data_IF_947019925400
#
_entry.id   IF_947019925400
#
_cell.length_a   1.000
_cell.length_b   1.000
_cell.length_c   1.000
_cell.angle_alpha   90.00
_cell.angle_beta   90.00
_cell.angle_gamma   90.00
#
_symmetry.space_group_name_H-M   'P 1'
#
loop_
_entity.id
_entity.type
_entity.pdbx_description
1 polymer ?
#
# COMPACT_ATOMS: atom_id res chain seq x y z
N UNK A 1 6.06 -0.71 4.99
CA UNK A 1 4.80 -0.64 4.94
C UNK A 1 4.62 -2.05 4.93
N UNK A 2 3.32 -2.45 5.49
CA UNK A 2 2.61 -4.03 5.33
C UNK A 2 1.14 -3.56 4.92
N UNK A 3 0.75 -4.24 4.05
CA UNK A 3 -0.58 -4.16 3.43
C UNK A 3 -1.25 -5.26 3.73
N UNK A 4 -2.41 -5.46 4.69
CA UNK A 4 -3.41 -6.58 4.79
C UNK A 4 -4.25 -6.66 4.04
N UNK A 5 -4.07 -7.62 3.12
CA UNK A 5 -5.42 -7.52 1.78
C UNK A 5 -6.83 -8.29 2.85
N UNK A 6 -6.50 -9.23 3.74
CA UNK A 6 -7.79 -9.42 4.65
C UNK A 6 -8.36 -8.53 6.14
N UNK A 7 -7.30 -7.42 6.09
CA UNK A 7 -8.07 -6.35 7.14
C UNK A 7 -8.58 -5.30 6.57
N UNK A 8 -8.02 -4.95 4.82
CA UNK A 8 -7.79 -3.88 4.20
C UNK A 8 -7.27 -2.60 4.93
N UNK A 9 -6.19 -2.72 5.16
CA UNK A 9 -5.37 -1.54 6.28
C UNK A 9 -4.15 -2.22 5.55
N UNK A 10 -3.46 -1.03 6.02
CA UNK A 10 -1.83 -0.64 5.72
C UNK A 10 -1.13 0.07 6.78
N UNK A 11 -0.33 -0.62 7.80
CA UNK A 11 0.47 -0.53 8.49
C UNK A 11 2.27 0.12 8.19
N UNK A 12 1.87 1.32 8.55
CA UNK A 12 3.34 1.81 8.30
C UNK A 12 4.54 1.67 9.21
N UNK A 13 5.16 1.01 9.69
CA UNK A 13 6.30 0.80 10.39
C UNK A 13 7.91 1.36 10.37
N UNK A 14 8.19 1.63 11.38
CA UNK A 14 9.99 2.79 11.25
C UNK A 14 10.24 1.65 12.56
N UNK A 15 11.64 1.31 12.29
CA UNK A 15 12.62 0.60 13.18
C UNK A 15 11.72 -0.70 13.85
N UNK A 16 10.93 -1.42 13.50
CA UNK A 16 10.34 -2.58 13.88
C UNK A 16 9.10 -2.10 14.53
N UNK A 17 8.64 -0.30 14.56
CA UNK A 17 7.45 -0.05 14.88
C UNK A 17 6.69 0.48 14.25
N UNK A 18 5.20 0.00 15.07
CA UNK A 18 4.11 0.68 14.12
C UNK A 18 4.07 2.12 14.69
N UNK A 19 4.23 2.76 13.51
CA UNK A 19 4.41 4.63 13.18
C UNK A 19 2.23 4.65 13.04
N UNK A 20 1.81 4.56 12.47
CA UNK A 20 0.20 4.63 11.85
C UNK A 20 -0.10 3.50 11.09
N UNK A 21 -1.51 3.40 10.85
CA UNK A 21 -2.35 2.50 10.68
C UNK A 21 -3.40 2.87 9.36
N UNK A 22 -3.66 2.80 8.42
CA UNK A 22 -4.34 3.44 7.40
C UNK A 22 -5.64 2.67 6.95
N UNK A 23 -6.51 3.03 6.85
CA UNK A 23 -7.88 1.64 5.87
C UNK A 23 -7.03 2.82 4.38
N UNK A 24 -7.71 1.01 3.96
CA UNK A 24 -7.01 1.00 2.20
C UNK A 24 -8.70 0.63 1.71
N UNK A 25 -8.37 0.31 0.35
CA UNK A 25 -9.09 -0.81 -0.39
C UNK A 25 -7.80 -1.84 -1.91
N UNK A 26 -7.65 -2.95 -1.73
CA UNK A 26 -7.17 -3.66 -3.09
C UNK A 26 -8.16 -4.20 -3.55
N UNK A 27 -7.80 -4.97 -4.89
CA UNK A 27 -8.79 -5.33 -5.95
C UNK A 27 -9.96 -6.15 -5.28
N UNK A 28 -11.28 -5.84 -5.85
CA UNK A 28 -12.28 -6.16 -5.83
C UNK A 28 -12.35 -7.97 -6.68
N UNK A 29 -11.00 -8.02 -7.55
CA UNK A 29 -10.77 -9.12 -8.51
C UNK A 29 -10.36 -10.13 -7.77
N UNK A 30 -9.61 -9.82 -6.43
CA UNK A 30 -8.47 -10.84 -5.44
C UNK A 30 -7.24 -10.31 -5.67
N UNK A 31 -6.61 -11.53 -5.48
CA UNK A 31 -4.78 -11.30 -5.76
C UNK A 31 -4.10 -11.76 -7.27
N UNK A 32 -2.74 -11.22 -7.67
CA UNK A 32 -2.58 -12.13 -8.23
C UNK A 32 -1.66 -10.76 -9.24
N UNK A 33 -0.27 -11.30 -10.21
CA UNK A 33 0.03 -10.83 -10.93
C UNK A 33 0.30 -10.73 -12.66
N UNK A 34 -0.92 -11.35 -13.19
CA UNK A 34 -0.85 -11.41 -14.22
C UNK A 34 -1.38 -10.62 -14.91
N UNK A 35 -1.01 -10.31 -16.52
CA UNK A 35 -0.92 -9.22 -17.01
C UNK A 35 -2.78 -9.12 -17.29
N UNK A 36 -3.02 -8.04 -17.28
CA UNK A 36 -4.64 -7.93 -17.54
C UNK A 36 -5.83 -8.43 -16.45
N UNK A 37 -5.06 -9.14 -15.33
CA UNK A 37 -5.76 -9.64 -14.14
C UNK A 37 -6.68 -8.45 -13.41
N UNK A 38 -6.68 -7.39 -13.06
CA UNK A 38 -6.86 -6.30 -12.13
C UNK A 38 -6.99 -6.82 -11.03
N UNK A 39 -6.28 -7.85 -10.57
CA UNK A 39 -5.61 -8.18 -9.21
C UNK A 39 -4.61 -7.46 -8.26
N UNK A 40 -4.95 -7.31 -7.15
CA UNK A 40 -3.43 -6.53 -6.45
C UNK A 40 -2.64 -7.34 -6.09
N UNK A 41 -1.12 -7.74 -6.86
CA UNK A 41 -0.37 -8.53 -6.45
C UNK A 41 0.24 -8.87 -4.80
N UNK A 42 0.58 -9.81 -4.44
CA UNK A 42 1.20 -9.80 -3.34
C UNK A 42 3.26 -10.03 -2.86
N UNK A 43 3.32 -9.91 -2.07
CA UNK A 43 4.95 -9.97 -2.01
C UNK A 43 5.30 -9.02 -1.52
N UNK A 44 6.78 -8.80 -1.95
CA UNK A 44 7.74 -7.20 -1.94
C UNK A 44 7.41 -6.85 -2.53
N UNK A 45 7.38 -5.89 -2.42
CA UNK A 45 7.58 -4.30 -3.61
C UNK A 45 8.25 -3.03 -3.00
N UNK A 46 8.39 -2.53 -3.92
CA UNK A 46 9.05 -1.04 -3.23
C UNK A 46 8.65 0.25 -4.34
N UNK A 47 8.29 1.50 -3.80
CA UNK A 47 8.10 3.00 -3.88
C UNK A 47 9.00 3.23 -4.80
N UNK A 48 8.69 2.93 -6.34
CA UNK A 48 9.49 2.87 -7.59
C UNK A 48 9.79 4.51 -8.24
N UNK A 49 8.52 4.99 -8.10
CA UNK A 49 8.14 6.63 -8.24
C UNK A 49 7.35 7.01 -7.32
N UNK A 50 7.27 8.36 -7.42
CA UNK A 50 6.47 9.35 -6.58
C UNK A 50 5.70 10.28 -7.53
N UNK A 51 4.34 10.78 -7.10
CA UNK A 51 3.98 11.69 -8.07
C UNK A 51 2.93 12.58 -7.77
N UNK A 52 3.33 13.48 -7.82
CA UNK A 52 1.57 14.82 -7.26
C UNK A 52 2.13 15.36 -6.44
N UNK A 53 3.84 15.42 -5.97
CA UNK A 53 4.22 16.46 -5.11
C UNK A 53 3.40 18.24 -5.02
N UNK A 54 3.26 18.28 -3.46
CA UNK A 54 2.21 19.82 -3.33
C UNK A 54 0.89 19.49 -4.35
N UNK A 55 0.55 18.68 -5.00
CA UNK A 55 -0.65 18.85 -5.51
C UNK A 55 -2.11 19.05 -4.63
N UNK A 56 -2.57 20.03 -4.92
CA UNK A 56 -3.75 19.60 -3.77
C UNK A 56 -4.78 18.24 -3.80
N UNK A 57 -5.09 18.22 -2.49
CA UNK A 57 -6.27 17.13 -2.17
C UNK A 57 -7.19 16.96 -3.02
N UNK A 58 -7.16 15.86 -3.69
CA UNK A 58 -8.71 16.03 -4.24
C UNK A 58 -7.80 15.95 -6.44
N UNK A 59 -6.82 16.37 -6.54
CA UNK A 59 -6.18 16.59 -7.56
C UNK A 59 -5.86 15.67 -8.45
N UNK A 60 -6.72 15.44 -9.79
CA UNK A 60 -7.14 14.78 -10.68
C UNK A 60 -5.39 14.53 -11.79
N UNK A 61 -5.35 13.16 -11.72
CA UNK A 61 -4.24 12.50 -12.71
C UNK A 61 -4.86 11.41 -13.85
N UNK A 62 -4.55 11.84 -15.08
CA UNK A 62 -4.20 10.78 -16.20
C UNK A 62 -3.04 10.78 -16.72
N UNK A 63 -2.78 9.49 -17.10
CA UNK A 63 -1.51 8.91 -17.13
C UNK A 63 -0.29 9.96 -16.36
N UNK A 64 -0.58 9.38 -15.08
CA UNK A 64 0.33 10.15 -14.31
C UNK A 64 0.66 11.79 -14.17
N UNK A 65 -0.52 12.54 -15.14
CA UNK A 65 -0.29 13.82 -15.25
C UNK A 65 -1.21 14.40 -14.64
N UNK A 66 -1.24 15.55 -13.52
CA UNK A 66 -1.78 16.31 -13.18
C UNK A 66 -2.96 16.97 -14.17
N UNK A 67 -4.36 17.03 -14.38
CA UNK A 67 -5.18 17.83 -15.33
C UNK A 67 -5.81 19.13 -15.03
N UNK A 68 -5.49 19.54 -13.61
CA UNK A 68 -6.11 21.24 -13.10
C UNK A 68 -7.19 20.57 -12.49
N UNK A 69 -8.26 19.40 -12.75
CA UNK A 69 -9.44 19.65 -11.99
C UNK A 69 -9.48 18.93 -10.34
N UNK A 70 -10.04 19.12 -9.51
CA UNK A 70 -9.89 19.15 -8.08
C UNK A 70 -11.20 18.29 -7.89
N UNK A 71 -11.41 16.98 -7.39
CA UNK A 71 -12.44 16.32 -7.06
C UNK A 71 -12.85 16.37 -5.39
N UNK A 72 -14.33 16.57 -4.91
CA UNK A 72 -14.44 16.31 -3.33
C UNK A 72 -14.36 14.65 -3.33
N UNK A 73 -13.97 14.28 -2.08
CA UNK A 73 -14.94 13.10 -1.53
C UNK A 73 -15.66 12.66 -1.87
N UNK A 74 -16.59 11.78 -2.42
CA UNK A 74 -17.60 10.84 -2.82
C UNK A 74 -18.41 11.75 -3.76
N UNK A 75 -17.61 12.81 -4.53
CA UNK A 75 -18.58 13.45 -5.44
C UNK A 75 -19.08 12.27 -6.61
N UNK A 76 -20.31 12.65 -7.28
CA UNK A 76 -20.92 11.70 -7.84
C UNK A 76 -19.99 11.99 -9.44
N UNK A 77 -19.77 10.71 -10.15
CA UNK A 77 -18.90 10.41 -11.71
C UNK A 77 -17.93 9.68 -11.63
N UNK A 78 -16.89 10.09 -11.96
CA UNK A 78 -15.77 8.80 -12.61
C UNK A 78 -15.05 8.81 -11.36
N UNK A 79 -14.32 7.79 -11.64
CA UNK A 79 -13.46 7.32 -10.55
C UNK A 79 -11.93 7.49 -11.20
N UNK A 80 -10.96 8.68 -10.80
CA UNK A 80 -9.96 8.91 -11.33
C UNK A 80 -8.99 8.88 -9.90
N UNK A 81 -7.83 8.57 -10.66
CA UNK A 81 -6.64 8.46 -9.40
C UNK A 81 -6.63 10.00 -8.93
N UNK A 82 -6.38 10.18 -7.99
CA UNK A 82 -6.52 11.66 -7.17
C UNK A 82 -5.43 11.84 -5.91
N UNK A 83 -4.97 13.16 -5.75
CA UNK A 83 -3.95 13.52 -4.95
C UNK A 83 -2.56 12.90 -4.86
N UNK A 84 -2.42 11.82 -4.55
CA UNK A 84 -0.69 11.47 -4.56
C UNK A 84 -0.74 9.79 -5.84
N UNK A 85 0.44 9.32 -5.93
CA UNK A 85 0.39 8.33 -6.85
C UNK A 85 1.86 8.02 -6.44
N UNK A 86 1.76 6.80 -5.81
CA UNK A 86 3.54 6.16 -4.92
C UNK A 86 3.29 4.55 -5.74
N UNK A 87 4.26 4.45 -7.01
CA UNK A 87 4.12 3.72 -8.07
C UNK A 87 5.03 2.59 -8.13
N UNK A 88 4.88 1.24 -7.52
CA UNK A 88 5.50 0.03 -6.90
C UNK A 88 5.96 -0.82 -7.84
N UNK A 89 7.12 -1.39 -7.79
CA UNK A 89 7.99 -1.82 -8.68
C UNK A 89 7.84 -3.43 -7.60
N UNK A 90 7.72 -4.51 -8.39
CA UNK A 90 8.06 -5.94 -8.07
C UNK A 90 9.25 -6.08 -7.69
N UNK A 91 9.42 -6.86 -5.72
CA UNK A 91 10.99 -7.72 -6.16
C UNK A 91 11.22 -8.61 -6.15
N UNK A 92 9.99 -9.30 -6.49
CA UNK A 92 9.91 -11.31 -6.47
C UNK A 92 9.26 -11.33 -7.59
N UNK A 93 9.79 -12.90 -8.43
CA UNK A 93 9.43 -13.53 -9.52
C UNK A 93 7.78 -13.14 -9.81
N UNK A 94 7.26 -13.43 -8.34
CA UNK A 94 5.11 -13.66 -8.33
C UNK A 94 5.00 -12.18 -8.70
N UNK A 95 5.50 -11.05 -8.83
CA UNK A 95 5.30 -10.21 -8.45
C UNK A 95 5.40 -9.08 -9.41
N UNK A 96 6.51 -9.22 -10.45
CA UNK A 96 7.95 -8.94 -11.19
C UNK A 96 6.98 -7.88 -12.60
N UNK A 97 5.51 -8.04 -12.89
CA UNK A 97 4.65 -7.17 -13.38
C UNK A 97 3.88 -6.03 -12.63
N UNK A 98 4.62 -5.70 -11.71
CA UNK A 98 3.22 -4.89 -10.35
C UNK A 98 3.67 -3.38 -11.27
N UNK A 99 4.61 -3.00 -12.16
CA UNK A 99 5.32 -1.82 -12.12
C UNK A 99 4.92 -1.64 -13.91
N UNK A 100 4.62 -2.68 -14.79
CA UNK A 100 4.46 -2.97 -15.94
C UNK A 100 2.96 -2.42 -16.01
N UNK A 101 1.93 -2.95 -15.10
CA UNK A 101 0.91 -2.90 -14.54
C UNK A 101 -0.23 -1.71 -14.23
N UNK A 102 1.02 -0.94 -14.11
CA UNK A 102 0.80 0.06 -13.07
C UNK A 102 0.28 0.34 -11.80
N UNK A 103 0.63 -0.35 -11.22
CA UNK A 103 0.56 -1.27 -9.31
C UNK A 103 0.92 0.17 -8.83
N UNK A 104 -0.33 1.02 -8.16
CA UNK A 104 -0.32 2.12 -7.30
C UNK A 104 -0.56 1.95 -5.75
N UNK A 105 -0.02 2.70 -4.97
CA UNK A 105 -0.66 3.49 -3.50
C UNK A 105 -1.58 4.64 -3.95
N UNK A 106 -2.82 4.91 -4.32
CA UNK A 106 -2.97 6.32 -4.41
C UNK A 106 -4.08 6.85 -4.29
N UNK A 107 -4.56 8.06 -4.17
CA UNK A 107 -5.35 8.77 -3.85
C UNK A 107 -7.10 8.25 -4.35
N UNK A 108 -8.21 7.79 -3.78
CA UNK A 108 -9.65 7.96 -4.83
C UNK A 108 -10.45 8.86 -4.52
N UNK A 109 -11.30 9.18 -4.60
CA UNK A 109 -12.44 10.03 -4.53
C UNK A 109 -13.94 8.86 -4.05
N UNK A 110 -13.67 7.98 -3.99
CA UNK A 110 -14.82 6.80 -3.87
C UNK A 110 -14.37 6.37 -1.81
N UNK A 111 -13.77 7.51 -1.16
CA UNK A 111 -13.45 7.00 -0.09
C UNK A 111 -14.57 6.40 0.99
N UNK A 112 -15.82 6.41 0.89
CA UNK A 112 -17.34 5.76 1.14
C UNK A 112 -16.86 4.38 1.08
N UNK A 113 -15.60 3.82 -0.05
CA UNK A 113 -15.96 2.25 -0.23
C UNK A 113 -14.38 1.98 0.29
N UNK A 114 -13.56 2.53 1.07
CA UNK A 114 -12.50 1.88 1.67
C UNK A 114 -12.75 1.33 2.67
N UNK A 115 -11.75 0.65 3.23
CA UNK A 115 -12.06 -1.01 4.36
C UNK A 115 -12.71 -1.89 3.45
N UNK A 116 -12.90 -1.96 2.37
CA UNK A 116 -13.36 -2.55 1.46
C UNK A 116 -12.51 -3.52 0.09
N UNK A 117 -12.71 -4.37 -0.60
CA UNK A 117 -12.26 -4.42 -1.86
C UNK A 117 -13.00 -3.38 -2.97
N UNK A 118 -12.07 -2.91 -3.82
CA UNK A 118 -12.57 -1.58 -4.81
C UNK A 118 -11.68 -1.11 -5.95
N UNK A 119 -10.74 -1.64 -6.00
CA UNK A 119 -9.90 -1.24 -6.96
C UNK A 119 -9.78 -2.31 -8.19
N UNK A 120 -8.76 -1.77 -9.03
CA UNK A 120 -8.71 -2.82 -10.11
C UNK A 120 -7.43 -3.04 -10.18
N UNK A 121 -6.83 -3.18 -8.78
CA UNK A 121 -5.41 -3.74 -9.38
C UNK A 121 -4.54 -3.34 -7.92
N UNK A 122 -4.42 -1.82 -8.05
CA UNK A 122 -3.71 -1.09 -7.22
C UNK A 122 -4.88 -0.69 -5.73
N UNK A 123 -3.74 0.02 -4.65
CA UNK A 123 -4.49 0.25 -3.49
C UNK A 123 -4.88 1.39 -3.63
N UNK A 124 -6.13 1.87 -2.63
CA UNK A 124 -7.04 3.11 -2.59
C UNK A 124 -6.50 3.66 -1.33
N UNK A 125 -6.64 4.86 -1.16
CA UNK A 125 -6.70 5.59 0.18
C UNK A 125 -7.28 6.51 -0.01
N UNK A 126 -7.61 7.21 1.10
CA UNK A 126 -8.09 8.49 1.33
C UNK A 126 -7.53 9.82 1.15
N UNK A 127 -7.90 10.73 0.33
CA UNK A 127 -6.57 12.06 0.14
C UNK A 127 -5.67 12.23 0.88
N UNK A 128 -6.59 12.52 2.43
CA UNK A 128 -5.68 12.60 3.38
C UNK A 128 -4.60 11.89 4.09
N UNK A 129 -5.11 10.36 3.63
CA UNK A 129 -4.07 9.69 4.24
C UNK A 129 -3.00 8.72 2.98
N UNK A 130 -2.94 8.84 1.88
CA UNK A 130 -2.43 9.01 0.97
C UNK A 130 -1.25 9.88 1.02
N UNK A 131 -1.86 11.73 1.04
CA UNK A 131 -0.54 12.92 1.15
C UNK A 131 -0.02 12.36 2.20
N UNK A 132 -0.71 12.01 3.60
CA UNK A 132 0.42 11.58 4.98
C UNK A 132 1.22 10.65 4.70
N UNK A 133 0.71 9.85 3.99
CA UNK A 133 1.69 8.47 3.86
C UNK A 133 2.71 9.33 3.10
N UNK A 134 2.46 9.75 1.57
CA UNK A 134 3.28 10.66 0.73
C UNK A 134 4.67 11.13 1.17
N UNK A 135 4.09 11.52 2.37
CA UNK A 135 5.03 12.83 3.06
C UNK A 135 6.46 11.98 3.95
N UNK A 136 5.61 11.16 4.59
CA UNK A 136 6.33 10.04 5.44
C UNK A 136 7.61 9.15 4.64
N UNK A 137 7.50 8.96 3.33
CA UNK A 137 8.24 7.42 2.84
C UNK A 137 8.64 8.56 1.17
N UNK A 138 10.03 7.87 1.53
CA UNK A 138 10.81 7.88 0.49
C UNK A 138 11.08 7.06 -1.38
N UNK A 139 11.08 7.19 -1.92
CA UNK A 139 11.69 6.50 -2.90
C UNK A 139 12.69 4.80 -2.24
N UNK A 140 12.46 3.82 -2.86
CA UNK A 140 12.67 2.79 -2.17
C UNK A 140 12.17 2.07 -1.00
N UNK A 141 11.08 2.85 -0.87
CA UNK A 141 10.53 2.16 0.40
C UNK A 141 9.99 1.04 0.59
N UNK A 142 10.18 -0.27 1.42
CA UNK A 142 9.20 -1.21 0.98
C UNK A 142 7.94 -1.35 1.13
N UNK A 143 7.20 -2.17 0.42
CA UNK A 143 5.90 -2.47 0.63
C UNK A 143 5.81 -4.29 1.06
N UNK A 144 5.22 -4.75 1.54
CA UNK A 144 4.88 -5.95 1.79
C UNK A 144 3.36 -6.07 1.87
N UNK A 145 2.82 -7.29 0.94
CA UNK A 145 1.10 -6.93 0.42
C UNK A 145 1.27 -8.65 0.61
N UNK A 146 0.77 -8.91 2.23
CA UNK A 146 -0.16 -10.05 2.54
C UNK A 146 -1.66 -10.09 2.67
N UNK A 147 -1.73 -11.70 2.74
CA UNK A 147 -2.69 -12.06 2.51
C UNK A 147 -3.53 -12.36 4.23
N UNK A 148 -2.71 -12.23 5.15
CA UNK A 148 -2.94 -12.36 6.63
C UNK A 148 -3.20 -11.11 7.21
N UNK A 149 -3.97 -11.42 8.79
CA UNK A 149 -3.92 -10.15 9.29
C UNK A 149 -2.67 -9.32 9.80
N UNK A 150 -2.59 -7.98 9.77
CA UNK A 150 -1.85 -7.10 10.72
C UNK A 150 -1.61 -7.57 12.06
N UNK A 151 -2.58 -8.25 12.72
CA UNK A 151 -2.45 -8.49 14.23
C UNK A 151 -1.73 -9.83 14.35
N UNK A 152 -1.52 -10.79 13.16
CA UNK A 152 -0.36 -12.22 13.04
C UNK A 152 0.85 -11.99 12.95
N UNK A 153 0.92 -10.46 12.53
CA UNK A 153 2.26 -10.24 11.36
C UNK A 153 3.15 -9.83 13.13
N UNK A 154 2.74 -8.99 14.04
CA UNK A 154 2.86 -8.25 14.98
C UNK A 154 3.56 -9.63 16.19
N UNK A 155 3.28 -10.98 16.56
CA UNK A 155 3.18 -11.72 17.16
C UNK A 155 4.07 -12.76 16.93
N UNK A 156 4.90 -12.91 15.47
CA UNK A 156 5.93 -13.50 14.74
C UNK A 156 7.44 -12.01 15.06
N UNK A 157 7.09 -11.35 15.64
CA UNK A 157 8.48 -10.58 15.61
C UNK A 157 9.22 -10.54 17.29
N UNK A 158 7.75 -11.08 18.15
CA UNK A 158 8.20 -10.78 19.58
C UNK A 158 8.93 -12.49 19.88
N UNK A 159 8.80 -13.61 19.03
CA UNK A 159 8.68 -14.82 19.33
C UNK A 159 10.23 -15.07 18.94
N UNK A 160 11.31 -14.17 18.55
CA UNK A 160 12.73 -14.86 17.76
C UNK A 160 13.23 -14.27 18.44
N UNK A 161 12.75 -12.88 19.61
CA UNK A 161 14.03 -11.95 20.65
C UNK A 161 13.92 -13.31 21.56
N UNK A 162 12.85 -13.50 22.29
CA UNK A 162 13.07 -14.89 23.79
C UNK A 162 13.73 -15.48 23.51
N UNK A 163 14.33 -16.49 21.78
CA UNK A 163 14.81 -17.79 21.57
C UNK A 163 16.17 -17.74 21.55
N UNK A 164 16.43 -16.27 21.55
CA UNK A 164 18.06 -16.75 21.51
C UNK A 164 18.45 -15.99 23.06
N UNK A 165 18.20 -16.19 23.82
CA UNK A 165 18.51 -15.69 25.36
C UNK A 165 18.82 -16.65 26.23
N UNK A 166 19.08 -18.36 25.82
CA UNK A 166 19.55 -18.96 26.85
C UNK A 166 20.37 -19.96 25.69
N UNK A 167 21.19 -19.85 25.83
CA UNK A 167 22.18 -20.83 25.55
C UNK A 167 23.82 -20.59 25.79
N UNK A 168 24.11 -20.41 27.40
CA UNK A 168 26.04 -20.31 27.32
C UNK A 168 25.23 -20.88 29.09
N UNK A 169 25.87 -21.14 29.97
CA UNK A 169 26.87 -22.43 29.58
C UNK A 169 26.88 -23.46 31.12
N UNK A 170 27.76 -25.07 30.72
CA UNK A 170 27.73 -25.79 31.44
C UNK A 170 29.16 -25.70 32.15
N UNK A 171 29.00 -26.60 33.02
CA UNK A 171 30.54 -27.23 34.02
C UNK A 171 31.38 -26.51 34.35
N UNK A 172 32.22 -26.45 34.99
CA UNK A 172 32.75 -27.52 36.52
C UNK A 172 32.81 -27.11 37.59
#
# INVERSE_FOLDING_TARGET
>A
MIVSVRDQKMLLVRDGEPVKSYRISTSKFGLGDRPGSNCTPTGRMQVARKIGDNAPLGAVFKGRRRTGEVIRPNAPGRDPVVTRILWLKGTEPRNRNSYRRAIYIHGTPEERRLGNPASYGCIRMSSRDVADLYNRVGHGADVFVIRGSIQSASSSTSSNVARAGSRTKFGS
#
